data_IF_736562899837
#
_entry.id   IF_736562899837
#
_cell.length_a   1.000
_cell.length_b   1.000
_cell.length_c   1.000
_cell.angle_alpha   90.00
_cell.angle_beta   90.00
_cell.angle_gamma   90.00
#
_symmetry.space_group_name_H-M   'P 1'
#
loop_
_entity.id
_entity.type
_entity.pdbx_description
1 polymer ?
#
# COMPACT_ATOMS: atom_id res chain seq x y z
N UNK A 1 5.88 -12.15 33.39
CA UNK A 1 6.34 -12.54 31.88
C UNK A 1 5.82 -12.40 30.84
N UNK A 2 6.43 -12.34 29.52
CA UNK A 2 6.17 -12.08 28.76
C UNK A 2 5.75 -12.67 27.75
N UNK A 3 4.30 -13.04 27.06
CA UNK A 3 3.55 -14.02 26.23
C UNK A 3 4.51 -14.27 25.27
N UNK A 4 5.20 -15.47 24.44
CA UNK A 4 5.44 -15.69 22.60
C UNK A 4 4.65 -14.95 21.91
N UNK A 5 5.33 -14.83 20.78
CA UNK A 5 4.02 -14.45 19.99
C UNK A 5 4.62 -15.78 18.58
N UNK A 6 3.53 -16.13 18.19
CA UNK A 6 3.24 -17.18 16.91
C UNK A 6 3.85 -16.71 15.67
N UNK A 7 5.39 -17.36 15.69
CA UNK A 7 5.87 -17.21 13.92
C UNK A 7 5.11 -17.49 12.98
N UNK A 8 4.59 -16.99 12.51
CA UNK A 8 4.28 -17.60 10.87
C UNK A 8 4.73 -17.16 9.96
N UNK A 9 4.44 -17.80 8.42
CA UNK A 9 5.15 -17.05 6.91
C UNK A 9 4.08 -17.08 6.32
N UNK A 10 4.29 -15.58 5.33
CA UNK A 10 3.65 -15.20 4.60
C UNK A 10 4.29 -15.04 3.02
N UNK A 11 3.84 -15.65 1.95
CA UNK A 11 3.98 -15.23 0.63
C UNK A 11 4.84 -13.73 0.26
N UNK A 12 5.91 -14.20 -0.13
CA UNK A 12 6.70 -12.39 -0.41
C UNK A 12 6.98 -12.28 -1.77
N UNK A 13 7.29 -13.42 -2.42
CA UNK A 13 7.08 -13.96 -4.09
C UNK A 13 6.96 -15.48 -4.20
N UNK A 14 7.22 -15.82 -5.15
CA UNK A 14 7.19 -17.52 -5.56
C UNK A 14 7.93 -17.85 -4.85
N UNK A 15 9.28 -17.69 -4.25
CA UNK A 15 10.42 -18.71 -3.60
C UNK A 15 10.64 -18.21 -2.24
N UNK A 16 10.14 -16.91 -1.91
CA UNK A 16 10.14 -15.87 -0.45
C UNK A 16 9.36 -16.02 -0.04
N UNK A 17 9.34 -16.36 1.05
CA UNK A 17 7.99 -16.14 2.54
C UNK A 17 8.45 -15.13 3.46
N UNK A 18 7.92 -14.54 3.99
CA UNK A 18 8.10 -13.43 5.21
C UNK A 18 8.09 -14.02 6.26
N UNK A 19 9.25 -14.34 7.26
CA UNK A 19 8.46 -14.25 8.93
C UNK A 19 7.65 -13.29 9.27
N UNK A 20 6.32 -13.58 10.07
CA UNK A 20 5.80 -12.52 10.74
C UNK A 20 5.40 -12.94 12.29
N UNK A 21 5.34 -12.02 13.18
CA UNK A 21 4.93 -12.23 14.40
C UNK A 21 4.01 -11.65 14.52
N UNK A 22 3.06 -13.09 14.87
CA UNK A 22 1.29 -12.95 15.20
C UNK A 22 0.96 -12.78 16.80
N UNK A 23 1.27 -11.81 17.31
CA UNK A 23 0.63 -11.06 18.30
C UNK A 23 -0.57 -11.29 19.07
N UNK A 24 -0.49 -11.19 20.37
CA UNK A 24 -1.95 -11.63 21.06
C UNK A 24 -2.65 -10.49 20.65
N UNK A 25 -4.15 -10.95 20.02
CA UNK A 25 -4.94 -9.85 20.01
C UNK A 25 -5.04 -8.50 20.99
N UNK A 26 -4.69 -8.49 22.14
CA UNK A 26 -5.14 -7.55 23.28
C UNK A 26 -3.69 -6.80 23.74
N UNK A 27 -2.69 -7.36 22.76
CA UNK A 27 -1.13 -7.04 22.84
C UNK A 27 -1.05 -6.07 21.92
N UNK A 28 -1.78 -6.40 20.79
CA UNK A 28 -1.58 -5.89 19.06
C UNK A 28 -2.35 -4.32 19.48
N UNK A 29 -3.05 -4.45 20.79
CA UNK A 29 -4.18 -2.90 20.69
C UNK A 29 -3.46 -2.02 21.00
N UNK A 30 -2.44 -2.18 22.42
CA UNK A 30 -1.47 -1.04 23.02
C UNK A 30 -0.24 -0.89 22.25
N UNK A 31 0.08 -2.30 21.31
CA UNK A 31 1.11 -1.71 20.65
C UNK A 31 0.41 -0.87 19.53
N UNK A 32 -0.38 -1.08 19.14
CA UNK A 32 -0.63 -0.20 18.00
C UNK A 32 -1.02 1.75 19.19
N UNK A 33 -1.75 1.68 20.00
CA UNK A 33 -1.36 3.02 20.34
C UNK A 33 -0.04 3.14 20.71
N UNK A 34 0.59 2.14 21.02
CA UNK A 34 1.70 3.15 21.17
C UNK A 34 2.35 3.43 19.52
N UNK A 35 2.41 2.48 18.57
CA UNK A 35 2.53 3.18 17.48
C UNK A 35 2.06 4.40 16.78
N UNK A 36 0.38 4.98 16.92
CA UNK A 36 -0.27 6.12 16.43
C UNK A 36 0.40 7.03 17.24
N UNK A 37 0.84 6.57 18.64
CA UNK A 37 0.99 8.01 19.50
C UNK A 37 3.00 8.46 18.58
N UNK A 38 3.82 7.20 18.25
CA UNK A 38 5.31 7.62 17.57
C UNK A 38 4.60 8.26 16.15
N UNK A 39 3.45 7.85 15.81
CA UNK A 39 3.27 8.33 14.50
C UNK A 39 2.85 9.67 13.96
N UNK A 40 2.16 10.33 15.33
CA UNK A 40 1.51 11.40 15.76
C UNK A 40 2.70 11.94 15.53
N UNK A 41 3.50 11.70 16.38
CA UNK A 41 4.81 12.73 16.32
C UNK A 41 6.05 13.31 15.82
N UNK A 42 5.90 11.88 14.76
CA UNK A 42 6.86 12.13 13.61
C UNK A 42 6.24 12.90 12.77
N UNK A 43 4.86 12.58 12.40
CA UNK A 43 3.93 14.06 11.31
C UNK A 43 4.66 15.31 11.72
N UNK A 44 4.59 15.98 13.25
CA UNK A 44 4.89 16.99 13.68
C UNK A 44 6.36 17.21 13.54
N UNK A 45 7.16 16.55 13.04
CA UNK A 45 8.67 16.42 12.57
C UNK A 45 8.76 16.64 11.57
N UNK A 46 7.52 16.79 10.22
CA UNK A 46 7.57 16.27 9.29
C UNK A 46 7.81 14.82 8.23
N UNK A 47 7.89 13.54 8.95
CA UNK A 47 7.30 12.51 8.60
C UNK A 47 6.07 12.46 8.37
N UNK A 48 5.24 12.33 7.44
CA UNK A 48 3.99 11.66 7.17
C UNK A 48 3.81 10.02 6.67
N UNK A 49 3.93 9.50 7.99
CA UNK A 49 3.68 8.09 7.75
C UNK A 49 2.32 7.22 7.26
N UNK A 50 1.58 8.47 7.48
CA UNK A 50 0.08 7.86 6.68
C UNK A 50 -0.05 7.97 5.17
N UNK A 51 0.51 8.15 4.49
CA UNK A 51 0.77 8.38 3.05
C UNK A 51 2.31 7.80 2.19
N UNK A 52 2.29 7.26 1.15
CA UNK A 52 3.93 7.39 0.21
C UNK A 52 4.14 8.04 -0.44
N UNK A 53 3.35 9.00 -0.59
CA UNK A 53 3.01 9.83 -1.63
C UNK A 53 4.42 10.80 -1.89
N UNK A 54 5.12 11.28 -0.66
CA UNK A 54 6.62 12.04 -0.28
C UNK A 54 7.54 11.20 -1.15
N UNK A 55 7.67 9.34 -0.71
CA UNK A 55 8.67 8.88 -1.22
C UNK A 55 8.82 8.21 -2.59
N UNK A 56 7.48 8.39 -3.62
CA UNK A 56 7.13 8.38 -4.26
C UNK A 56 7.43 9.53 -5.46
N UNK A 57 7.07 10.36 -4.94
CA UNK A 57 7.62 11.85 -5.50
C UNK A 57 8.80 11.96 -5.59
N UNK A 58 9.34 11.90 -4.83
CA UNK A 58 11.55 11.51 -4.82
C UNK A 58 11.59 11.15 -5.24
N UNK A 59 11.52 9.65 -5.23
CA UNK A 59 11.79 8.88 -6.76
C UNK A 59 11.13 9.45 -7.99
N UNK A 60 10.06 9.53 -7.87
CA UNK A 60 10.18 9.93 -9.74
C UNK A 60 11.36 11.13 -10.04
N UNK A 61 11.47 12.17 -9.15
CA UNK A 61 12.44 13.51 -9.32
C UNK A 61 13.74 13.06 -8.89
N UNK A 62 13.73 11.72 -8.65
CA UNK A 62 15.59 11.52 -7.94
C UNK A 62 16.33 11.88 -8.87
N UNK A 63 16.18 11.78 -10.47
CA UNK A 63 17.53 12.17 -11.25
C UNK A 63 17.77 13.71 -11.41
N UNK A 64 16.48 14.30 -11.29
CA UNK A 64 16.17 15.96 -11.43
C UNK A 64 17.17 16.70 -10.22
N UNK A 65 16.58 16.02 -8.87
CA UNK A 65 16.68 16.55 -7.40
C UNK A 65 18.50 15.48 -7.47
N UNK A 66 19.30 14.85 -8.29
CA UNK A 66 20.39 14.27 -7.90
C UNK A 66 20.04 13.67 -6.30
N UNK A 67 19.27 12.38 -6.19
CA UNK A 67 18.74 11.75 -4.87
C UNK A 67 19.02 10.43 -5.44
N UNK A 68 19.39 9.85 -4.32
CA UNK A 68 19.23 8.31 -3.90
C UNK A 68 18.23 7.63 -3.53
N UNK A 69 17.99 6.28 -4.27
CA UNK A 69 16.99 5.57 -2.87
C UNK A 69 17.81 4.35 -2.30
N UNK A 70 17.77 4.40 -1.44
CA UNK A 70 17.85 3.05 -0.72
C UNK A 70 17.13 2.10 0.18
N UNK A 71 17.07 0.86 0.05
CA UNK A 71 16.65 -0.29 0.34
C UNK A 71 17.54 -1.05 1.05
N UNK A 72 16.85 -1.74 2.57
CA UNK A 72 17.45 -2.55 3.64
C UNK A 72 16.81 -4.14 3.53
N UNK A 73 17.70 -4.60 3.30
CA UNK A 73 17.39 -6.39 3.74
C UNK A 73 16.61 -6.95 4.88
N UNK A 74 15.52 -7.14 5.44
CA UNK A 74 15.00 -7.59 6.48
C UNK A 74 14.95 -6.76 7.61
N UNK A 75 14.68 -5.31 7.10
CA UNK A 75 14.81 -4.32 8.31
C UNK A 75 14.27 -4.67 9.38
N UNK A 76 13.22 -4.83 9.47
CA UNK A 76 12.08 -4.73 10.41
C UNK A 76 12.51 -5.84 11.64
N UNK A 77 13.12 -6.98 10.75
CA UNK A 77 13.63 -8.21 11.97
C UNK A 77 15.10 -8.33 12.45
N UNK A 78 15.87 -6.85 11.32
CA UNK A 78 17.42 -6.84 12.59
C UNK A 78 17.53 -5.72 13.42
N UNK A 79 16.33 -4.73 13.68
CA UNK A 79 16.44 -4.08 14.65
C UNK A 79 16.75 -4.21 15.99
N UNK A 80 18.19 -4.59 16.53
CA UNK A 80 18.76 -5.22 17.61
C UNK A 80 18.32 -4.14 19.02
N UNK A 81 17.36 -5.23 20.07
CA UNK A 81 17.12 -4.79 21.55
C UNK A 81 18.21 -3.50 21.90
N UNK A 82 19.22 -3.70 21.59
CA UNK A 82 20.54 -2.64 22.44
C UNK A 82 20.52 -1.56 21.75
N UNK A 83 20.31 -1.82 19.89
CA UNK A 83 20.13 -0.88 19.50
C UNK A 83 19.03 0.47 20.23
N UNK A 84 17.80 0.03 20.04
CA UNK A 84 16.81 0.55 20.58
C UNK A 84 17.26 1.12 21.91
N UNK A 85 17.55 0.52 22.69
CA UNK A 85 17.74 1.33 24.29
C UNK A 85 19.08 2.16 24.54
N UNK A 86 19.87 2.18 23.47
CA UNK A 86 20.78 3.50 22.96
C UNK A 86 20.51 4.51 22.67
N UNK A 87 19.38 4.05 21.44
CA UNK A 87 18.58 5.46 20.29
C UNK A 87 17.85 6.03 21.47
N UNK A 88 16.84 5.79 21.81
CA UNK A 88 15.25 5.89 21.92
C UNK A 88 15.41 6.54 23.53
N UNK A 89 14.45 7.47 24.21
CA UNK A 89 14.31 7.93 25.53
C UNK A 89 14.09 6.93 26.59
N UNK A 90 14.46 7.29 27.99
CA UNK A 90 14.40 5.88 28.38
C UNK A 90 12.79 5.26 29.13
N UNK A 91 12.02 5.92 28.65
CA UNK A 91 10.57 6.24 29.07
C UNK A 91 9.78 5.36 27.91
N UNK A 92 10.57 6.25 26.85
CA UNK A 92 9.90 5.23 25.39
C UNK A 92 9.89 3.76 25.48
N UNK A 93 11.47 3.73 26.29
CA UNK A 93 12.00 2.29 25.76
C UNK A 93 11.34 1.59 26.96
N UNK A 94 11.13 2.01 28.14
CA UNK A 94 10.28 0.88 28.88
C UNK A 94 9.12 0.67 28.54
N UNK A 95 8.44 1.46 27.76
CA UNK A 95 6.97 1.44 27.50
C UNK A 95 6.76 0.51 26.32
N UNK A 96 7.81 0.80 25.20
CA UNK A 96 7.92 0.04 23.98
C UNK A 96 8.39 -1.53 24.96
N UNK A 97 9.31 -1.86 25.23
CA UNK A 97 9.56 -2.93 26.13
C UNK A 97 8.70 -3.77 26.81
N UNK A 98 8.14 -2.81 27.53
CA UNK A 98 6.79 -3.86 28.04
C UNK A 98 5.60 -4.10 27.55
N UNK A 99 5.60 -3.99 26.49
CA UNK A 99 4.69 -4.04 25.35
C UNK A 99 5.09 -5.20 24.02
N UNK A 100 6.29 -5.27 23.88
CA UNK A 100 6.62 -6.47 22.68
C UNK A 100 6.98 -7.64 23.63
N UNK A 101 6.60 -8.27 22.45
CA UNK A 101 6.87 -9.98 22.59
C UNK A 101 8.45 -10.10 22.78
N UNK A 102 8.97 -11.03 23.44
CA UNK A 102 10.47 -11.24 23.90
C UNK A 102 10.87 -12.13 23.13
N UNK A 103 10.10 -13.50 22.44
CA UNK A 103 9.79 -14.55 22.11
C UNK A 103 9.04 -14.87 21.01
N UNK A 104 9.49 -16.03 20.42
CA UNK A 104 8.15 -16.84 19.43
C UNK A 104 7.95 -18.01 19.24
N UNK A 105 6.82 -18.83 19.28
CA UNK A 105 6.45 -20.35 19.16
C UNK A 105 6.53 -20.22 17.38
N UNK A 106 6.96 -21.11 16.96
CA UNK A 106 6.87 -21.53 15.27
C UNK A 106 6.07 -23.02 15.67
N UNK A 107 4.76 -23.29 15.36
CA UNK A 107 4.18 -24.21 15.41
C UNK A 107 4.04 -25.31 14.49
N UNK A 108 5.15 -25.02 13.25
CA UNK A 108 5.81 -25.64 11.91
C UNK A 108 6.57 -26.40 12.17
N UNK A 109 7.93 -25.64 13.22
CA UNK A 109 8.54 -26.83 13.65
C UNK A 109 8.09 -28.20 14.47
N UNK A 110 8.79 -29.16 14.45
CA UNK A 110 8.41 -30.94 14.69
C UNK A 110 8.74 -30.66 16.54
N UNK A 111 9.21 -29.57 17.01
CA UNK A 111 9.85 -29.32 18.42
C UNK A 111 9.28 -28.14 18.69
N UNK A 112 7.98 -27.69 19.26
CA UNK A 112 7.42 -26.09 18.95
C UNK A 112 8.25 -25.46 19.97
N UNK A 113 9.77 -25.18 20.35
CA UNK A 113 10.91 -24.48 21.17
C UNK A 113 10.45 -23.30 20.80
N UNK A 114 10.58 -22.67 22.08
CA UNK A 114 10.42 -21.11 22.60
C UNK A 114 11.84 -20.16 21.65
N UNK A 115 11.58 -19.22 21.17
CA UNK A 115 12.95 -18.61 20.65
C UNK A 115 12.86 -17.44 21.22
N UNK A 116 13.94 -17.36 21.64
CA UNK A 116 14.16 -15.46 22.23
C UNK A 116 14.78 -14.66 21.47
N UNK A 117 13.93 -13.59 21.43
CA UNK A 117 14.34 -12.37 20.13
C UNK A 117 15.20 -11.62 20.59
N UNK A 118 16.63 -11.49 20.00
CA UNK A 118 17.65 -10.43 20.04
C UNK A 118 17.29 -8.78 19.76
N UNK A 119 16.61 -9.33 18.20
CA UNK A 119 15.68 -8.25 17.57
C UNK A 119 14.75 -7.87 18.84
N UNK A 120 14.42 -6.11 18.64
CA UNK A 120 13.58 -5.20 19.80
C UNK A 120 12.19 -5.75 19.42
N UNK A 121 12.01 -6.28 18.24
CA UNK A 121 10.41 -6.44 17.79
C UNK A 121 10.13 -6.90 16.39
N UNK A 122 9.40 -7.96 16.58
CA UNK A 122 9.06 -9.10 14.54
C UNK A 122 8.47 -8.10 13.88
N UNK A 123 8.28 -8.14 12.64
CA UNK A 123 7.04 -8.05 11.83
C UNK A 123 6.26 -8.39 12.10
N UNK A 124 5.45 -7.93 12.39
CA UNK A 124 3.68 -7.56 12.71
C UNK A 124 3.24 -6.85 14.35
N UNK A 125 4.13 -6.66 15.12
CA UNK A 125 4.09 -6.06 15.81
C UNK A 125 3.56 -4.84 15.94
N UNK A 126 2.33 -4.23 16.31
CA UNK A 126 2.22 -2.59 15.88
C UNK A 126 2.68 -1.60 16.21
N UNK A 127 3.62 -1.37 16.86
CA UNK A 127 4.60 -0.15 16.39
C UNK A 127 5.90 -0.45 15.73
N UNK A 128 6.76 -1.50 15.21
CA UNK A 128 7.86 -2.14 14.68
C UNK A 128 8.02 -1.18 13.21
N UNK A 129 6.99 -1.04 12.45
CA UNK A 129 7.00 0.52 11.29
C UNK A 129 7.16 1.68 11.35
N UNK A 130 6.80 2.18 12.71
CA UNK A 130 7.02 3.33 13.01
C UNK A 130 7.98 3.88 13.82
N UNK A 131 8.69 2.56 14.97
CA UNK A 131 10.20 2.59 15.53
C UNK A 131 10.86 2.38 14.34
N UNK A 132 10.75 2.08 13.20
CA UNK A 132 12.25 1.56 12.38
C UNK A 132 11.98 2.86 11.48
N UNK A 133 11.13 3.16 10.87
CA UNK A 133 10.58 4.57 10.16
C UNK A 133 11.40 5.61 11.19
N UNK A 134 11.22 6.00 12.02
CA UNK A 134 12.05 6.78 13.04
C UNK A 134 13.66 6.92 12.96
N UNK A 135 13.88 5.67 13.23
CA UNK A 135 15.52 5.45 13.10
C UNK A 135 16.25 5.77 11.94
N UNK A 136 15.90 5.23 11.12
CA UNK A 136 15.82 5.71 9.46
C UNK A 136 16.11 7.10 8.93
N UNK A 137 14.59 8.08 9.67
CA UNK A 137 14.37 9.42 9.30
C UNK A 137 15.48 9.96 10.23
N UNK A 138 15.88 9.67 11.09
CA UNK A 138 16.58 10.33 12.50
C UNK A 138 18.29 9.62 11.88
N UNK A 139 18.66 9.38 11.37
CA UNK A 139 20.14 8.44 10.86
C UNK A 139 20.12 9.22 9.42
N UNK A 140 19.52 9.66 8.61
CA UNK A 140 19.15 10.44 7.25
C UNK A 140 19.26 11.88 7.99
N UNK A 141 18.13 12.61 8.31
CA UNK A 141 18.61 13.72 8.74
C UNK A 141 19.31 14.08 9.50
N UNK A 142 19.88 13.56 10.14
CA UNK A 142 21.11 14.09 10.97
C UNK A 142 22.26 13.56 9.88
N UNK A 143 22.55 12.89 9.09
CA UNK A 143 23.66 12.67 8.31
C UNK A 143 23.60 13.37 6.96
N UNK A 144 22.44 13.85 6.68
CA UNK A 144 22.63 14.73 5.62
C UNK A 144 22.84 16.44 6.15
N UNK A 145 22.23 16.57 7.28
CA UNK A 145 22.51 18.10 8.08
C UNK A 145 23.98 18.08 8.24
N UNK A 146 24.32 17.05 8.71
CA UNK A 146 25.92 16.94 9.06
C UNK A 146 26.82 17.17 7.18
N UNK A 147 26.70 16.22 6.37
CA UNK A 147 27.05 16.65 5.11
C UNK A 147 27.50 17.85 4.57
N UNK A 148 26.16 18.42 4.59
CA UNK A 148 25.67 19.46 4.11
C UNK A 148 26.41 21.10 4.71
N UNK A 149 26.06 20.49 6.16
CA UNK A 149 26.41 21.88 7.03
C UNK A 149 25.03 22.74 6.99
N UNK A 150 23.83 21.99 6.99
CA UNK A 150 22.65 23.08 6.59
C UNK A 150 21.66 22.96 8.15
N UNK A 151 20.61 23.48 7.96
CA UNK A 151 19.71 23.10 8.69
C UNK A 151 18.51 22.04 8.96
N UNK A 152 18.25 21.61 10.24
CA UNK A 152 17.02 20.90 10.10
C UNK A 152 15.67 20.71 8.76
N UNK A 153 15.24 21.84 8.97
CA UNK A 153 14.70 21.97 7.97
C UNK A 153 14.74 22.39 6.33
N UNK A 154 16.15 22.50 5.93
CA UNK A 154 16.71 22.45 4.96
C UNK A 154 17.21 20.87 4.40
N UNK A 155 17.61 20.24 5.28
CA UNK A 155 17.95 18.76 5.52
C UNK A 155 16.55 18.05 5.39
N UNK A 156 15.36 18.23 5.97
CA UNK A 156 13.73 17.50 5.96
C UNK A 156 13.42 17.63 4.67
N UNK A 157 13.31 19.03 3.48
CA UNK A 157 13.62 18.99 1.97
C UNK A 157 14.06 18.18 1.01
N UNK A 158 15.53 17.68 1.36
CA UNK A 158 15.75 16.53 0.70
C UNK A 158 15.99 15.21 1.11
N UNK A 159 15.09 14.85 2.37
CA UNK A 159 14.72 13.30 3.37
C UNK A 159 13.52 13.00 2.94
N UNK A 160 13.62 11.97 2.13
CA UNK A 160 12.21 10.98 2.68
C UNK A 160 12.30 9.61 3.02
N UNK A 161 11.18 8.65 4.19
CA UNK A 161 11.40 7.93 4.67
C UNK A 161 9.88 7.42 4.85
N UNK A 162 9.62 5.93 4.64
CA UNK A 162 8.87 5.07 4.32
C UNK A 162 9.21 3.93 4.80
N UNK A 163 9.09 3.20 6.19
CA UNK A 163 9.67 2.38 6.78
C UNK A 163 11.07 2.07 6.49
N UNK A 164 11.42 0.81 5.36
CA UNK A 164 12.76 0.50 4.96
C UNK A 164 13.14 1.94 3.54
N UNK A 165 12.01 1.97 3.02
CA UNK A 165 12.63 3.10 1.53
C UNK A 165 13.13 4.33 2.03
N UNK A 166 14.27 4.27 1.94
CA UNK A 166 15.19 6.16 2.12
C UNK A 166 15.26 6.66 1.30
N UNK A 167 15.26 7.89 0.78
CA UNK A 167 15.38 8.66 -0.29
C UNK A 167 16.11 10.22 0.47
N UNK A 168 17.34 9.85 0.19
CA UNK A 168 18.51 11.16 0.36
C UNK A 168 19.17 11.72 -0.69
N UNK A 169 19.87 13.03 -0.51
CA UNK A 169 21.05 13.65 -1.56
C UNK A 169 21.78 12.53 -2.10
N UNK A 170 22.27 12.68 -3.39
CA UNK A 170 23.18 11.54 -3.55
C UNK A 170 24.68 11.86 -2.83
N UNK A 171 24.65 13.03 -2.95
CA UNK A 171 26.36 13.44 -2.09
C UNK A 171 25.89 12.86 -0.49
N UNK A 172 25.21 12.37 0.27
CA UNK A 172 25.04 12.08 1.80
C UNK A 172 24.79 10.39 1.66
N UNK A 173 24.60 10.01 0.62
CA UNK A 173 23.92 8.37 0.26
C UNK A 173 24.95 7.42 1.18
N UNK A 174 26.23 7.58 0.60
CA UNK A 174 27.33 6.76 0.88
C UNK A 174 27.69 6.94 3.05
N UNK A 175 27.25 8.13 3.10
CA UNK A 175 27.51 8.43 4.56
C UNK A 175 26.29 7.84 5.28
N UNK A 176 25.24 7.88 4.61
CA UNK A 176 24.15 7.42 5.16
C UNK A 176 23.71 5.86 5.22
N UNK A 177 24.27 4.99 4.17
CA UNK A 177 24.88 3.84 4.13
C UNK A 177 25.50 3.30 4.92
N UNK A 178 26.64 3.60 5.51
CA UNK A 178 27.52 3.61 6.30
C UNK A 178 27.39 4.15 7.85
N UNK A 179 26.34 4.45 8.17
CA UNK A 179 25.25 4.82 9.45
C UNK A 179 24.83 3.58 10.08
N UNK A 180 23.99 3.69 9.03
CA UNK A 180 23.13 2.13 8.90
C UNK A 180 23.62 1.17 9.39
N UNK A 181 25.25 0.57 8.32
CA UNK A 181 25.88 -0.97 8.64
C UNK A 181 26.38 -0.75 10.08
N UNK A 182 26.86 0.80 10.36
CA UNK A 182 27.09 0.66 11.64
C UNK A 182 26.48 0.43 13.01
N UNK A 183 24.91 0.31 12.38
CA UNK A 183 24.09 -0.15 13.55
C UNK A 183 23.20 -1.52 12.96
N UNK A 184 24.31 -2.21 12.13
CA UNK A 184 23.90 -3.54 11.73
C UNK A 184 23.00 -3.79 10.57
N UNK A 185 22.43 -2.84 9.94
CA UNK A 185 21.46 -2.51 8.84
C UNK A 185 22.41 -3.20 7.92
N UNK A 186 21.89 -4.43 6.61
CA UNK A 186 22.44 -4.92 5.81
C UNK A 186 21.80 -4.27 4.27
N UNK A 187 22.72 -3.83 3.47
CA UNK A 187 21.98 -2.77 2.37
C UNK A 187 21.40 -3.59 1.50
N UNK A 188 20.53 -3.46 0.48
CA UNK A 188 19.87 -4.62 -0.20
C UNK A 188 19.99 -3.75 -1.63
N UNK A 189 21.74 -4.15 -1.80
CA UNK A 189 22.35 -3.66 -3.43
C UNK A 189 21.75 -3.72 -5.07
N UNK A 190 20.56 -4.55 -4.89
CA UNK A 190 19.90 -5.11 -5.60
C UNK A 190 18.79 -3.50 -6.05
N UNK A 191 18.40 -3.26 -5.08
CA UNK A 191 17.15 -2.49 -5.05
C UNK A 191 17.84 -0.92 -4.36
N UNK A 192 18.88 -0.84 -4.33
CA UNK A 192 19.73 0.78 -3.62
C UNK A 192 20.31 1.32 -5.31
N UNK A 193 19.47 2.20 -5.22
CA UNK A 193 19.82 3.21 -6.58
C UNK A 193 20.90 4.12 -6.20
N UNK A 194 21.97 4.86 -6.54
CA UNK A 194 22.60 5.52 -5.68
C UNK A 194 22.63 6.55 -7.00
N UNK A 195 22.63 6.24 -7.93
CA UNK A 195 22.82 7.40 -9.42
C UNK A 195 22.49 6.84 -10.71
N UNK A 196 21.91 7.46 -11.92
CA UNK A 196 21.61 6.62 -13.06
C UNK A 196 20.27 7.42 -13.22
N UNK A 197 19.75 6.16 -14.27
CA UNK A 197 18.44 6.75 -14.64
C UNK A 197 17.28 6.21 -14.23
N UNK A 198 17.29 5.02 -13.28
CA UNK A 198 15.97 3.92 -12.46
C UNK A 198 16.05 4.31 -10.89
N UNK A 199 15.29 4.31 -10.66
CA UNK A 199 14.93 4.98 -8.90
C UNK A 199 13.81 3.98 -8.64
N UNK A 200 13.50 2.88 -7.21
CA UNK A 200 12.43 2.69 -6.64
C UNK A 200 12.03 3.45 -5.51
N UNK A 201 10.97 3.49 -5.01
CA UNK A 201 10.68 3.72 -3.55
C UNK A 201 9.14 3.37 -3.45
N UNK A 202 8.62 2.54 -2.53
CA UNK A 202 7.41 2.30 -1.95
C UNK A 202 6.57 1.73 -3.44
N UNK A 203 7.53 0.50 -3.63
CA UNK A 203 6.59 -0.60 -4.89
C UNK A 203 6.61 0.33 -6.07
N UNK A 204 7.23 1.36 -6.66
CA UNK A 204 7.08 1.97 -7.18
C UNK A 204 8.27 2.61 -8.30
N UNK A 205 8.31 1.89 -9.79
CA UNK A 205 9.57 2.43 -10.23
C UNK A 205 9.76 2.87 -11.31
N UNK A 206 10.34 3.99 -11.70
CA UNK A 206 10.74 5.41 -12.56
C UNK A 206 12.31 5.29 -13.06
N UNK A 207 11.86 5.52 -14.09
CA UNK A 207 13.02 5.72 -15.71
C UNK A 207 12.43 6.20 -16.05
N UNK A 208 14.45 7.71 -15.64
CA UNK A 208 13.67 9.28 -16.35
C UNK A 208 12.75 9.69 -15.66
N UNK A 209 12.28 9.34 -14.41
CA UNK A 209 10.81 10.48 -14.27
C UNK A 209 9.90 10.07 -14.65
N UNK A 210 9.69 8.52 -15.29
CA UNK A 210 8.63 8.00 -16.20
C UNK A 210 8.21 6.83 -15.37
N UNK A 211 7.28 6.49 -14.99
CA UNK A 211 6.35 5.59 -13.99
C UNK A 211 6.76 4.15 -14.70
N UNK A 212 7.54 3.50 -15.22
CA UNK A 212 7.79 2.24 -15.30
C UNK A 212 7.31 0.92 -14.74
N UNK A 213 6.70 0.98 -13.60
CA UNK A 213 6.54 -0.38 -12.77
C UNK A 213 5.46 -0.73 -14.30
N UNK A 214 6.24 -2.47 -14.31
CA UNK A 214 4.61 -3.52 -14.54
C UNK A 214 3.40 -3.42 -14.20
N UNK A 215 2.75 -4.02 -15.14
CA UNK A 215 1.19 -4.44 -15.07
C UNK A 215 1.26 -6.08 -14.56
N UNK A 216 0.79 -6.32 -13.62
CA UNK A 216 0.98 -7.45 -12.50
C UNK A 216 -0.71 -7.95 -12.82
N UNK A 217 -0.90 -9.20 -13.28
CA UNK A 217 -1.91 -9.59 -13.17
C UNK A 217 -2.03 -10.59 -11.98
N UNK A 218 -2.82 -10.29 -10.96
CA UNK A 218 -2.17 -11.46 -9.06
C UNK A 218 -3.62 -12.58 -9.25
N UNK A 219 -4.27 -12.26 -10.26
CA UNK A 219 -5.36 -12.99 -9.97
C UNK A 219 -5.51 -14.04 -11.61
N UNK A 220 -6.45 -15.27 -10.70
CA UNK A 220 -6.76 -16.01 -12.19
C UNK A 220 -7.91 -15.44 -12.73
N UNK A 221 -8.45 -15.29 -13.98
CA UNK A 221 -9.28 -14.31 -14.94
C UNK A 221 -10.70 -15.66 -15.04
N UNK A 222 -11.19 -15.48 -14.24
CA UNK A 222 -12.63 -16.63 -14.14
C UNK A 222 -13.86 -16.05 -14.24
N UNK A 223 -14.00 -14.51 -14.04
CA UNK A 223 -15.57 -14.11 -14.58
C UNK A 223 -15.05 -13.29 -15.69
N UNK A 224 -16.45 -12.68 -16.13
CA UNK A 224 -16.74 -11.43 -16.47
C UNK A 224 -16.10 -10.22 -15.73
N UNK A 225 -16.40 -10.45 -14.57
CA UNK A 225 -16.05 -9.21 -13.90
C UNK A 225 -14.48 -9.03 -13.85
N UNK A 226 -13.27 -10.15 -13.98
CA UNK A 226 -12.37 -10.38 -13.87
C UNK A 226 -11.38 -9.84 -15.38
N UNK A 227 -12.14 -9.53 -16.37
CA UNK A 227 -12.02 -9.50 -17.46
C UNK A 227 -12.49 -7.81 -17.45
N UNK A 228 -13.28 -7.36 -16.40
CA UNK A 228 -13.45 -5.83 -16.78
C UNK A 228 -12.35 -5.13 -15.35
N UNK A 229 -11.86 -6.33 -14.68
CA UNK A 229 -10.72 -5.96 -13.93
C UNK A 229 -9.48 -5.48 -14.51
N UNK A 230 -9.03 -6.30 -15.87
CA UNK A 230 -7.72 -6.88 -16.89
C UNK A 230 -8.52 -5.62 -17.88
N UNK A 231 -9.31 -4.84 -18.41
CA UNK A 231 -9.51 -4.28 -19.56
C UNK A 231 -9.47 -2.74 -18.74
N UNK A 232 -9.57 -2.59 -17.64
CA UNK A 232 -10.40 -0.96 -16.95
C UNK A 232 -8.41 -0.97 -16.42
N UNK A 233 -7.92 -1.98 -15.48
CA UNK A 233 -6.63 -1.75 -15.58
C UNK A 233 -5.81 -1.22 -16.73
N UNK A 234 -5.74 -2.36 -17.44
CA UNK A 234 -4.94 -2.29 -18.76
C UNK A 234 -5.26 -0.58 -19.20
N UNK A 235 -6.21 -0.03 -19.27
CA UNK A 235 -6.88 1.41 -19.35
C UNK A 235 -6.37 2.14 -18.73
N UNK A 236 -6.41 1.60 -17.49
CA UNK A 236 -5.83 3.25 -16.74
C UNK A 236 -4.21 3.69 -16.19
N UNK A 237 -3.81 2.52 -17.11
CA UNK A 237 -2.00 2.30 -17.12
C UNK A 237 -1.74 2.94 -18.51
N UNK A 238 -2.47 2.72 -19.57
CA UNK A 238 -2.55 3.24 -20.89
C UNK A 238 -2.59 4.99 -20.60
N UNK A 239 -3.55 5.45 -20.06
CA UNK A 239 -3.56 7.16 -19.78
C UNK A 239 -2.76 7.36 -18.95
N UNK A 240 -2.45 6.72 -17.79
CA UNK A 240 -1.47 7.11 -16.80
C UNK A 240 0.01 7.16 -17.16
N UNK A 241 0.96 6.59 -17.96
CA UNK A 241 1.77 6.65 -18.80
C UNK A 241 1.58 7.28 -19.92
N UNK A 242 0.63 7.51 -20.55
CA UNK A 242 -0.02 8.11 -21.74
C UNK A 242 1.06 7.39 -22.84
N UNK A 243 0.63 6.00 -22.85
CA UNK A 243 1.57 5.44 -23.80
C UNK A 243 0.56 4.58 -24.79
N UNK A 244 1.09 3.95 -25.69
CA UNK A 244 0.68 2.95 -26.40
C UNK A 244 0.55 1.55 -26.51
N UNK A 245 1.78 1.27 -25.43
CA UNK A 245 2.24 0.35 -25.51
C UNK A 245 1.43 -1.01 -25.29
N UNK A 246 0.61 -0.42 -24.15
CA UNK A 246 -0.47 -2.12 -23.81
C UNK A 246 -1.77 -1.92 -24.49
N UNK A 247 -2.16 -0.75 -25.63
CA UNK A 247 -3.27 -0.88 -26.53
C UNK A 247 -3.32 -2.15 -27.36
N UNK A 248 -2.47 -2.83 -27.69
CA UNK A 248 -2.75 -4.12 -28.60
C UNK A 248 -3.22 -5.07 -27.93
N UNK A 249 -2.73 -5.57 -26.57
CA UNK A 249 -3.47 -6.10 -25.27
C UNK A 249 -4.53 -5.98 -25.05
N UNK A 250 -4.93 -4.36 -24.48
CA UNK A 250 -5.99 -3.36 -24.05
C UNK A 250 -7.60 -4.23 -25.15
N UNK A 251 -7.10 -3.74 -26.60
CA UNK A 251 -7.69 -3.60 -27.56
C UNK A 251 -8.27 -5.27 -28.27
N UNK A 252 -7.32 -6.34 -27.64
CA UNK A 252 -8.01 -7.89 -27.54
C UNK A 252 -9.02 -8.41 -26.65
N UNK A 253 -8.61 -7.62 -25.59
CA UNK A 253 -9.38 -8.24 -24.30
C UNK A 253 -10.86 -7.46 -24.23
N UNK A 254 -10.72 -6.38 -24.71
CA UNK A 254 -12.01 -5.36 -25.16
C UNK A 254 -13.05 -6.01 -26.57
N UNK A 255 -12.33 -7.08 -27.48
CA UNK A 255 -13.23 -7.51 -27.95
C UNK A 255 -13.75 -8.85 -27.72
N UNK A 256 -12.68 -9.49 -26.60
CA UNK A 256 -13.52 -10.54 -26.33
C UNK A 256 -14.81 -10.07 -24.67
N UNK A 257 -14.41 -9.35 -24.27
CA UNK A 257 -15.58 -8.47 -23.34
C UNK A 257 -17.23 -7.76 -23.66
N UNK A 258 -16.45 -6.99 -25.57
CA UNK A 258 -18.32 -6.53 -25.74
C UNK A 258 -18.54 -7.83 -26.57
N UNK A 259 -18.57 -8.67 -27.20
CA UNK A 259 -18.64 -10.16 -28.11
C UNK A 259 -19.42 -10.67 -26.83
N UNK A 260 -19.11 -10.68 -25.58
CA UNK A 260 -19.95 -11.74 -24.44
C UNK A 260 -21.04 -11.37 -23.41
N UNK A 261 -20.26 -9.62 -22.51
CA UNK A 261 -20.96 -9.25 -21.96
C UNK A 261 -20.63 -7.90 -21.49
N UNK A 262 -21.01 -6.92 -22.86
CA UNK A 262 -21.21 -5.60 -22.32
C UNK A 262 -22.07 -4.95 -21.33
N UNK A 263 -21.13 -4.43 -20.08
CA UNK A 263 -21.77 -3.31 -19.34
C UNK A 263 -20.86 -2.12 -19.36
N UNK A 264 -20.91 -1.26 -19.72
CA UNK A 264 -20.40 0.17 -20.19
C UNK A 264 -20.71 0.94 -18.73
N UNK A 265 -19.21 1.67 -18.20
CA UNK A 265 -19.97 2.35 -17.40
C UNK A 265 -18.73 3.65 -17.64
N UNK A 266 -18.62 4.58 -16.11
CA UNK A 266 -18.00 6.05 -16.82
C UNK A 266 -16.84 5.66 -16.76
N UNK A 267 -15.93 6.43 -17.59
CA UNK A 267 -14.28 6.58 -17.59
C UNK A 267 -13.20 7.18 -16.32
N UNK A 268 -14.43 7.41 -15.60
CA UNK A 268 -13.62 8.41 -14.69
C UNK A 268 -12.81 7.53 -13.63
N UNK A 269 -12.05 7.84 -13.03
CA UNK A 269 -10.79 7.05 -12.27
C UNK A 269 -11.13 7.77 -10.85
N UNK A 270 -11.97 7.61 -9.95
CA UNK A 270 -11.55 8.44 -9.05
C UNK A 270 -10.20 8.41 -8.51
N UNK A 271 -9.23 9.11 -8.55
CA UNK A 271 -8.31 9.37 -7.76
C UNK A 271 -8.31 9.49 -6.08
N UNK A 272 -9.35 8.73 -5.48
CA UNK A 272 -9.16 8.94 -3.73
C UNK A 272 -8.36 8.15 -3.43
N UNK A 273 -6.81 8.66 -3.04
CA UNK A 273 -5.84 7.54 -2.47
C UNK A 273 -5.61 5.95 -2.85
N UNK A 274 -4.27 6.09 -3.39
CA UNK A 274 -3.45 4.62 -3.42
C UNK A 274 -4.11 3.73 -4.62
N UNK A 275 -3.84 3.05 -5.55
CA UNK A 275 -3.82 1.92 -6.24
C UNK A 275 -4.84 0.41 -5.19
N UNK A 276 -4.90 0.98 -3.76
CA UNK A 276 -5.18 -0.28 -3.22
C UNK A 276 -7.27 0.07 -3.02
N UNK A 277 -7.34 1.05 -3.47
CA UNK A 277 -9.19 1.66 -3.04
C UNK A 277 -10.02 1.34 -4.59
N UNK A 278 -9.46 1.02 -5.59
CA UNK A 278 -9.61 1.12 -6.73
C UNK A 278 -9.77 -0.66 -7.65
N UNK A 279 -9.77 -1.60 -6.62
CA UNK A 279 -10.18 -3.01 -6.99
C UNK A 279 -11.83 -3.09 -6.92
N UNK A 280 -12.53 -2.96 -5.87
CA UNK A 280 -13.98 -2.97 -6.05
C UNK A 280 -14.80 -2.05 -7.11
N UNK A 281 -14.15 -1.03 -7.54
CA UNK A 281 -15.15 -0.09 -8.34
C UNK A 281 -13.94 -0.89 -10.62
N UNK A 282 -12.73 -1.16 -10.73
CA UNK A 282 -12.42 -1.49 -11.76
C UNK A 282 -13.30 -2.92 -11.70
N UNK A 283 -14.16 -4.05 -11.32
CA UNK A 283 -14.52 -4.65 -11.58
C UNK A 283 -16.30 -4.73 -11.88
N UNK A 284 -16.84 -3.89 -11.68
CA UNK A 284 -18.24 -3.57 -11.44
C UNK A 284 -18.48 -3.20 -12.98
N UNK A 285 -17.77 -2.54 -13.94
CA UNK A 285 -18.34 -2.11 -15.36
C UNK A 285 -17.03 -1.79 -16.48
N UNK A 286 -16.87 -2.18 -17.35
CA UNK A 286 -16.21 -1.65 -18.56
C UNK A 286 -16.31 -0.09 -18.50
N UNK A 287 -14.95 0.19 -18.04
CA UNK A 287 -14.75 1.49 -18.18
C UNK A 287 -14.35 2.20 -20.05
N UNK A 288 -15.23 3.04 -20.33
CA UNK A 288 -15.70 3.27 -21.25
C UNK A 288 -15.73 5.14 -21.78
N UNK A 289 -15.29 5.59 -22.83
CA UNK A 289 -15.40 6.60 -23.16
C UNK A 289 -17.16 7.07 -23.41
N UNK A 290 -17.99 7.92 -23.19
CA UNK A 290 -19.37 8.18 -23.36
C UNK A 290 -19.55 7.95 -24.58
N UNK A 291 -18.85 8.82 -25.62
CA UNK A 291 -19.15 8.76 -26.93
C UNK A 291 -19.24 6.83 -27.17
N UNK A 292 -18.56 6.02 -27.26
CA UNK A 292 -18.58 4.87 -27.33
C UNK A 292 -19.89 4.18 -26.03
N UNK A 293 -20.01 4.33 -25.41
CA UNK A 293 -20.65 3.90 -24.56
C UNK A 293 -22.20 4.11 -25.57
N UNK A 294 -23.06 5.73 -26.14
CA UNK A 294 -23.85 5.75 -26.81
C UNK A 294 -23.82 5.00 -27.79
N UNK A 295 -22.67 4.66 -28.87
CA UNK A 295 -23.06 4.18 -30.01
C UNK A 295 -23.11 2.31 -30.40
N UNK A 296 -22.49 1.97 -29.05
CA UNK A 296 -22.43 0.60 -28.33
C UNK A 296 -23.89 0.84 -27.61
N UNK A 297 -24.55 1.33 -27.30
CA UNK A 297 -25.70 0.82 -26.25
C UNK A 297 -25.57 0.38 -24.43
N UNK A 298 -26.21 0.42 -23.90
CA UNK A 298 -26.37 0.15 -22.41
C UNK A 298 -26.09 1.08 -21.32
N UNK A 299 -26.66 2.47 -22.12
CA UNK A 299 -26.41 3.80 -21.41
C UNK A 299 -27.64 4.79 -21.88
N UNK A 300 -28.18 5.36 -21.01
CA UNK A 300 -29.40 6.39 -20.90
C UNK A 300 -29.09 7.36 -20.49
N UNK A 301 -29.62 8.99 -20.64
CA UNK A 301 -29.10 10.03 -20.39
C UNK A 301 -30.56 10.74 -19.25
N UNK A 302 -31.13 10.47 -18.21
CA UNK A 302 -32.11 10.66 -17.31
C UNK A 302 -32.09 11.93 -17.35
N UNK A 303 -33.55 13.15 -18.06
CA UNK A 303 -33.25 14.28 -17.95
C UNK A 303 -33.71 14.67 -16.63
N UNK A 304 -34.60 14.50 -15.62
CA UNK A 304 -34.96 14.29 -14.25
C UNK A 304 -34.08 14.09 -13.48
N UNK A 305 -32.83 13.39 -13.47
CA UNK A 305 -31.49 13.51 -12.30
C UNK A 305 -30.54 13.99 -13.33
N UNK A 306 -30.69 14.92 -14.09
CA UNK A 306 -29.47 15.25 -14.78
C UNK A 306 -28.41 14.34 -15.03
N UNK A 307 -28.27 13.31 -15.17
CA UNK A 307 -27.51 12.09 -15.01
C UNK A 307 -27.19 10.67 -15.77
N UNK A 308 -26.35 10.32 -16.37
CA UNK A 308 -26.33 9.36 -17.24
C UNK A 308 -26.60 7.95 -16.23
N UNK A 309 -27.18 7.52 -16.76
CA UNK A 309 -27.91 5.85 -16.04
C UNK A 309 -27.35 4.94 -16.86
N UNK A 310 -26.51 3.94 -16.07
CA UNK A 310 -25.68 2.13 -16.42
C UNK A 310 -25.73 1.45 -15.68
N UNK A 311 -25.66 0.53 -15.99
CA UNK A 311 -25.63 -1.23 -15.12
C UNK A 311 -24.10 -1.37 -14.51
N UNK A 312 -24.20 -1.41 -13.39
CA UNK A 312 -22.76 -2.08 -12.82
C UNK A 312 -23.10 -3.61 -11.90
N UNK A 313 -21.99 -4.06 -11.29
CA UNK A 313 -22.27 -5.24 -10.53
C UNK A 313 -21.80 -4.56 -9.53
N UNK A 314 -22.78 -4.96 -8.23
CA UNK A 314 -22.42 -4.11 -6.33
C UNK A 314 -22.30 -5.57 -5.63
N UNK A 315 -21.75 -5.68 -4.75
CA UNK A 315 -21.45 -6.29 -4.08
C UNK A 315 -22.53 -6.06 -2.89
N UNK A 316 -23.48 -7.45 -2.78
CA UNK A 316 -24.43 -7.10 -1.59
C UNK A 316 -23.93 -8.02 -0.84
N UNK A 317 -23.98 -7.65 0.97
CA UNK A 317 -23.89 -8.62 1.78
C UNK A 317 -24.82 -9.52 2.49
N UNK A 318 -24.83 -11.19 2.50
CA UNK A 318 -26.40 -11.76 2.58
C UNK A 318 -25.76 -12.03 4.36
N UNK A 319 -27.28 -11.85 4.68
CA UNK A 319 -27.14 -12.28 6.21
C UNK A 319 -27.18 -13.68 6.34
N UNK A 320 -26.01 -14.25 6.34
CA UNK A 320 -26.04 -15.81 6.36
C UNK A 320 -26.37 -16.21 8.24
N UNK A 321 -26.94 -17.23 8.42
CA UNK A 321 -27.21 -17.93 9.72
C UNK A 321 -25.39 -18.38 9.79
N UNK A 322 -24.84 -17.83 11.08
CA UNK A 322 -23.77 -18.13 11.68
C UNK A 322 -23.42 -19.50 12.61
N UNK A 323 -22.94 -20.16 12.21
CA UNK A 323 -22.24 -21.43 12.90
C UNK A 323 -21.56 -20.65 14.25
N UNK A 324 -21.43 -21.76 15.30
CA UNK A 324 -21.21 -21.23 16.67
C UNK A 324 -19.89 -20.80 16.59
N UNK A 325 -18.85 -21.29 15.65
CA UNK A 325 -17.59 -20.49 15.48
C UNK A 325 -17.50 -19.30 14.80
N UNK A 326 -18.27 -19.14 14.25
CA UNK A 326 -18.58 -17.36 13.86
C UNK A 326 -19.26 -16.90 14.71
N UNK A 327 -20.16 -17.07 15.46
CA UNK A 327 -20.49 -16.29 16.70
C UNK A 327 -19.92 -15.68 17.88
N UNK A 328 -18.78 -16.60 18.03
CA UNK A 328 -17.99 -16.51 18.82
C UNK A 328 -17.33 -14.95 18.23
N UNK A 329 -16.49 -15.32 16.88
CA UNK A 329 -15.74 -14.27 16.61
C UNK A 329 -16.37 -13.05 16.24
N UNK A 330 -17.70 -12.57 15.92
CA UNK A 330 -19.11 -11.81 16.10
C UNK A 330 -18.75 -11.05 17.01
N UNK A 331 -18.80 -12.25 18.42
CA UNK A 331 -19.18 -11.09 19.92
C UNK A 331 -17.31 -10.45 20.10
N UNK A 332 -16.47 -11.23 19.91
CA UNK A 332 -14.89 -10.90 20.38
C UNK A 332 -15.13 -9.48 19.00
N UNK A 333 -15.63 -9.14 17.94
CA UNK A 333 -15.07 -8.40 17.23
C UNK A 333 -16.17 -6.92 17.82
N UNK A 334 -17.83 -7.34 18.42
CA UNK A 334 -18.45 -6.72 19.13
C UNK A 334 -17.70 -5.90 20.56
N UNK A 335 -17.43 -6.74 21.40
CA UNK A 335 -16.49 -6.41 22.29
C UNK A 335 -15.48 -5.30 21.60
N UNK A 336 -14.57 -5.44 20.78
CA UNK A 336 -13.67 -4.50 20.76
C UNK A 336 -14.37 -3.40 19.94
N UNK A 337 -15.00 -3.30 19.28
CA UNK A 337 -16.04 -2.14 19.29
C UNK A 337 -16.05 -1.15 19.97
N UNK A 338 -17.06 -1.70 21.12
CA UNK A 338 -17.58 -1.18 22.04
C UNK A 338 -16.05 -0.80 23.17
N UNK A 339 -15.02 -1.54 23.49
CA UNK A 339 -14.02 -1.20 24.02
C UNK A 339 -13.25 0.38 23.44
N UNK A 340 -13.71 0.44 22.14
CA UNK A 340 -12.77 1.65 20.82
C UNK A 340 -13.97 2.81 21.25
N UNK A 341 -15.11 2.78 21.99
CA UNK A 341 -16.07 3.70 22.53
C UNK A 341 -16.65 4.22 20.95
N UNK A 342 -16.73 3.59 20.23
CA UNK A 342 -18.00 3.49 18.86
C UNK A 342 -19.42 2.61 19.01
N UNK A 343 -19.89 3.33 19.64
CA UNK A 343 -21.39 3.02 20.37
C UNK A 343 -22.52 3.13 19.20
N UNK A 344 -22.30 3.38 18.30
CA UNK A 344 -23.11 3.42 16.81
C UNK A 344 -22.50 2.54 15.90
N UNK A 345 -21.57 1.75 15.88
CA UNK A 345 -21.13 0.84 14.99
C UNK A 345 -21.34 -0.54 15.26
N UNK A 346 -22.65 -1.06 14.46
CA UNK A 346 -22.58 -2.83 14.68
C UNK A 346 -21.45 -2.85 13.83
N UNK A 347 -19.98 -3.52 14.17
CA UNK A 347 -19.38 -4.32 13.47
C UNK A 347 -20.05 -5.75 12.90
N UNK A 348 -20.92 -5.22 11.85
CA UNK A 348 -20.98 -6.38 10.50
C UNK A 348 -19.91 -6.87 10.61
N UNK A 349 -19.52 -8.21 10.72
CA UNK A 349 -18.48 -9.37 9.83
C UNK A 349 -19.33 -9.16 8.88
N UNK A 350 -18.61 -8.86 7.92
CA UNK A 350 -18.94 -8.81 6.14
C UNK A 350 -19.17 -10.64 6.11
N UNK A 351 -20.73 -10.96 6.35
CA UNK A 351 -21.18 -12.04 6.03
C UNK A 351 -21.09 -12.36 3.87
N UNK A 352 -21.20 -14.00 3.57
CA UNK A 352 -20.88 -13.76 2.63
C UNK A 352 -21.52 -12.89 1.45
N UNK A 353 -21.03 -12.24 0.40
CA UNK A 353 -21.19 -11.26 -0.54
C UNK A 353 -21.95 -11.72 -1.68
N UNK A 354 -22.75 -11.42 -1.98
CA UNK A 354 -23.53 -12.12 -3.40
C UNK A 354 -23.15 -10.82 -4.25
N UNK A 355 -22.87 -10.78 -5.69
CA UNK A 355 -22.20 -9.62 -6.29
C UNK A 355 -23.71 -9.91 -7.50
N UNK A 356 -24.46 -8.39 -7.39
CA UNK A 356 -25.84 -8.20 -8.10
C UNK A 356 -25.66 -7.48 -9.01
N UNK A 357 -26.50 -7.21 -10.04
CA UNK A 357 -25.85 -5.86 -11.40
C UNK A 357 -27.79 -4.99 -10.47
N UNK A 358 -26.66 -4.02 -10.47
CA UNK A 358 -27.63 -2.61 -10.21
C UNK A 358 -27.41 -1.22 -11.05
N UNK A 359 -28.77 -0.75 -11.56
CA UNK A 359 -28.62 0.64 -11.92
C UNK A 359 -27.64 1.53 -11.31
N UNK A 360 -26.85 2.60 -11.73
CA UNK A 360 -26.17 3.62 -10.98
C UNK A 360 -26.34 4.80 -11.89
N UNK A 361 -26.00 6.05 -10.91
CA UNK A 361 -26.06 7.39 -11.95
C UNK A 361 -24.72 8.07 -12.10
N UNK A 362 -24.35 8.75 -12.97
CA UNK A 362 -23.36 9.73 -13.02
C UNK A 362 -23.47 11.01 -14.03
N UNK A 363 -23.29 12.10 -13.06
CA UNK A 363 -23.29 13.38 -14.08
C UNK A 363 -21.63 13.35 -15.07
N UNK A 364 -20.89 12.79 -14.32
CA UNK A 364 -19.65 12.59 -15.23
C UNK A 364 -19.21 11.85 -15.34
N UNK A 365 -19.28 11.46 -17.05
CA UNK A 365 -18.61 9.96 -17.63
C UNK A 365 -17.47 10.23 -17.55
N UNK A 366 -16.57 11.34 -18.44
CA UNK A 366 -15.18 11.12 -18.89
C UNK A 366 -14.35 11.16 -18.02
N UNK A 367 -14.40 12.29 -17.09
CA UNK A 367 -13.45 12.61 -15.96
C UNK A 367 -13.33 13.74 -16.82
N UNK A 368 -11.77 14.01 -15.99
CA UNK A 368 -10.96 15.18 -16.57
C UNK A 368 -9.95 14.81 -16.95
N UNK A 369 -9.53 14.60 -18.47
CA UNK A 369 -8.67 13.74 -19.34
C UNK A 369 -7.48 14.81 -19.72
N UNK A 370 -6.05 14.61 -20.17
CA UNK A 370 -5.03 15.48 -20.57
C UNK A 370 -5.27 15.32 -22.24
N UNK A 371 -5.09 16.44 -22.74
CA UNK A 371 -5.28 16.31 -24.38
C UNK A 371 -4.34 14.70 -25.15
N UNK A 372 -3.35 14.80 -24.42
CA UNK A 372 -3.11 13.45 -25.23
C UNK A 372 -3.23 12.02 -24.81
N UNK A 373 -4.02 12.06 -23.46
CA UNK A 373 -4.42 10.82 -23.02
C UNK A 373 -5.97 10.86 -23.84
N UNK A 374 -6.85 11.60 -24.29
CA UNK A 374 -7.96 12.32 -24.96
C UNK A 374 -7.37 11.47 -26.94
N UNK A 375 -6.62 11.75 -27.12
CA UNK A 375 -6.06 11.30 -28.61
C UNK A 375 -5.86 9.84 -28.43
N UNK A 376 -5.10 9.64 -27.49
CA UNK A 376 -4.83 8.07 -27.26
C UNK A 376 -5.98 7.35 -27.14
N UNK A 377 -7.22 7.63 -26.47
CA UNK A 377 -8.57 6.59 -26.47
C UNK A 377 -8.88 6.61 -27.74
N UNK A 378 -9.30 7.92 -28.39
CA UNK A 378 -9.35 8.05 -29.64
C UNK A 378 -8.80 6.81 -30.50
N UNK A 379 -7.59 6.87 -30.89
CA UNK A 379 -7.25 5.93 -31.15
C UNK A 379 -7.54 4.77 -30.86
N UNK A 380 -8.14 4.53 -29.72
CA UNK A 380 -7.85 2.87 -29.47
C UNK A 380 -9.44 2.37 -29.24
N UNK A 381 -10.48 3.72 -29.54
CA UNK A 381 -11.67 3.52 -29.25
C UNK A 381 -12.82 3.90 -30.84
N UNK A 382 -12.12 4.24 -31.53
CA UNK A 382 -12.98 4.60 -32.93
C UNK A 382 -11.32 4.15 -33.90
#
# INVERSE_FOLDING_TARGET
DSYPNRIGFVPKSKDEHRSIGIELNGLVILQKVIGNAIRARLKTFGLNLNTQGRNRHFARLAKTFDLATIDLKNASNTIAFELIKALFPYDWFQVMSAFRSKSGTCPSLIESEKIEFEMFSSMGNGFTFEMESLVFFATAICQVKKDQNISYKEALRQVAVFGDDIIVPQTSALNVISSLEMFGFSINTEKSFLSGKFFESCGHDYFNCCDVRPFFLKRQLLTTRDLYFLCNSLLFKIIKTESDFLSPAYAYIMRIVTTGSYLPGPLHFTVKTGFEDLNDDLEACLRVPLEYAQTHGGVRFDVNMFAWTYAKYSRVSIEVPLSQNRQYAVQSARYMTFLRGNLGGIAVLRGDTETVKKRSLTSQWDGSLSKKSRNLLHDIFL
#
